data_IF_720179531437
#
_entry.id   IF_720179531437
#
_cell.length_a   1.000
_cell.length_b   1.000
_cell.length_c   1.000
_cell.angle_alpha   90.00
_cell.angle_beta   90.00
_cell.angle_gamma   90.00
#
_symmetry.space_group_name_H-M   'P 1'
#
loop_
_entity.id
_entity.type
_entity.pdbx_description
1 polymer ?
#
# COMPACT_ATOMS: atom_id res chain seq x y z
N UNK A 1 10.74 9.50 15.71
CA UNK A 1 11.09 8.71 15.23
C UNK A 1 10.77 8.75 13.91
N UNK A 2 11.32 8.89 12.90
CA UNK A 2 10.55 9.08 11.36
C UNK A 2 10.84 7.67 10.42
N UNK A 3 9.44 7.29 10.55
CA UNK A 3 9.45 5.94 9.37
C UNK A 3 8.77 6.62 8.45
N UNK A 4 9.82 5.60 7.24
CA UNK A 4 9.19 6.29 6.10
C UNK A 4 8.84 5.25 5.31
N UNK A 5 9.08 4.07 5.87
CA UNK A 5 8.26 2.35 4.90
C UNK A 5 8.31 1.53 6.22
N UNK A 6 6.84 1.07 5.53
CA UNK A 6 6.55 -0.24 6.61
C UNK A 6 6.31 -1.22 5.21
N UNK A 7 6.52 -2.42 5.83
CA UNK A 7 7.25 -3.68 5.30
C UNK A 7 6.15 -5.04 5.67
N UNK A 8 4.88 -5.58 5.52
CA UNK A 8 4.80 -6.67 5.95
C UNK A 8 4.03 -7.65 4.69
N UNK A 9 3.88 -8.71 5.31
CA UNK A 9 3.44 -10.51 4.67
C UNK A 9 1.95 -10.35 4.92
N UNK A 10 1.22 -10.46 3.87
CA UNK A 10 -0.50 -10.89 3.96
C UNK A 10 -1.09 -11.51 2.79
N UNK A 11 -1.93 -12.20 3.42
CA UNK A 11 -2.96 -13.38 1.88
C UNK A 11 -3.76 -11.68 0.91
N UNK A 12 -3.89 -12.36 -0.28
CA UNK A 12 -4.88 -11.39 -0.59
C UNK A 12 -6.06 -11.84 -0.92
N UNK A 13 -6.94 -11.02 -0.41
CA UNK A 13 -8.35 -11.44 0.25
C UNK A 13 -9.15 -11.32 -0.23
N UNK A 14 -8.99 -10.44 -1.34
CA UNK A 14 -10.09 -9.43 -1.96
C UNK A 14 -10.11 -9.88 -3.65
N UNK A 15 -11.23 -9.92 -4.33
CA UNK A 15 -11.37 -10.64 -5.30
C UNK A 15 -10.90 -9.12 -6.29
N UNK A 16 -10.87 -7.73 -5.87
CA UNK A 16 -10.67 -6.33 -6.61
C UNK A 16 -9.08 -6.35 -6.36
N UNK A 17 -8.16 -7.65 -5.38
CA UNK A 17 -6.65 -7.22 -5.45
C UNK A 17 -6.42 -6.16 -5.28
N UNK A 18 -6.92 -5.52 -4.22
CA UNK A 18 -6.77 -3.79 -4.30
C UNK A 18 -5.44 -3.95 -2.64
N UNK A 19 -5.01 -2.61 -2.76
CA UNK A 19 -4.51 -2.41 -1.67
C UNK A 19 -5.00 -1.00 -0.79
N UNK A 20 -5.14 -1.22 0.25
CA UNK A 20 -5.61 0.03 1.18
C UNK A 20 -5.20 0.40 2.28
N UNK A 21 -4.80 2.07 2.37
CA UNK A 21 -3.93 2.06 2.92
C UNK A 21 -4.75 2.41 4.32
N UNK A 22 -5.02 1.68 5.74
CA UNK A 22 -5.43 2.51 6.17
C UNK A 22 -5.09 3.49 7.51
N UNK A 23 -5.64 4.27 8.38
CA UNK A 23 -5.12 5.40 8.81
C UNK A 23 -3.89 4.70 10.38
N UNK A 24 -3.84 3.12 10.73
CA UNK A 24 -2.55 3.47 11.43
C UNK A 24 -1.42 2.87 10.79
N UNK A 25 -1.54 2.39 9.51
CA UNK A 25 -0.37 2.82 8.76
C UNK A 25 -0.08 4.41 8.26
N UNK A 26 -0.77 5.02 8.08
CA UNK A 26 -0.44 6.33 7.86
C UNK A 26 -0.05 6.46 9.19
N UNK A 27 -0.35 6.48 10.51
CA UNK A 27 -0.17 7.14 11.76
C UNK A 27 1.60 7.26 12.29
N UNK A 28 1.68 5.56 11.40
CA UNK A 28 3.00 5.32 11.33
C UNK A 28 4.01 5.65 10.76
N UNK A 29 3.66 6.06 9.33
CA UNK A 29 4.45 6.57 8.82
C UNK A 29 4.43 8.33 8.89
N UNK A 30 3.98 8.66 9.87
CA UNK A 30 3.85 10.06 10.59
C UNK A 30 2.89 10.98 9.44
N UNK A 31 1.98 10.25 8.94
CA UNK A 31 1.09 11.32 7.93
C UNK A 31 -0.04 11.60 9.16
N UNK A 32 0.28 12.73 9.93
CA UNK A 32 -0.58 13.39 11.21
C UNK A 32 -1.73 14.56 10.55
N UNK A 33 -0.77 15.08 9.67
CA UNK A 33 -1.42 16.89 8.94
C UNK A 33 -1.25 16.50 7.76
N UNK A 34 -2.03 17.45 6.75
CA UNK A 34 -2.31 17.51 5.27
C UNK A 34 -2.49 16.05 5.26
N UNK A 35 -3.02 15.45 5.49
CA UNK A 35 -3.51 14.08 5.29
C UNK A 35 -3.89 12.85 3.79
N UNK A 36 -3.89 14.41 2.98
CA UNK A 36 -4.55 14.34 1.24
C UNK A 36 -3.06 15.02 0.97
N UNK A 37 -2.79 14.18 -0.39
CA UNK A 37 -1.61 14.38 -1.58
C UNK A 37 -0.20 14.15 -0.32
N UNK A 38 -0.42 13.52 0.04
CA UNK A 38 1.04 12.49 0.51
C UNK A 38 1.44 11.42 -0.84
N UNK A 39 2.66 11.67 -1.60
CA UNK A 39 3.12 10.91 -2.56
C UNK A 39 3.35 9.32 -1.95
N UNK A 40 2.70 8.28 -2.34
CA UNK A 40 3.50 6.80 -1.66
C UNK A 40 3.98 6.02 -2.65
N UNK A 41 4.91 5.35 -2.50
CA UNK A 41 5.01 4.38 -3.16
C UNK A 41 4.77 2.86 -2.67
N UNK A 42 3.55 2.26 -3.57
CA UNK A 42 3.35 1.21 -2.91
C UNK A 42 3.74 -0.16 -3.51
N UNK A 43 4.23 -0.99 -3.52
CA UNK A 43 5.18 -2.38 -3.47
C UNK A 43 4.81 -3.02 -3.26
N UNK A 44 4.43 -4.53 -4.20
CA UNK A 44 3.72 -5.84 -4.05
C UNK A 44 4.84 -7.13 -4.72
N UNK A 45 5.21 -7.53 -3.83
CA UNK A 45 6.02 -8.78 -4.16
C UNK A 45 5.07 -9.87 -4.00
N UNK A 46 5.63 -10.99 -5.15
CA UNK A 46 4.53 -12.19 -5.29
C UNK A 46 5.54 -13.30 -5.94
N UNK A 47 4.73 -13.72 -6.42
CA UNK A 47 5.55 -15.09 -6.90
C UNK A 47 6.11 -14.81 -8.28
N UNK A 48 4.87 -13.98 -8.86
CA UNK A 48 5.37 -13.01 -10.19
C UNK A 48 6.12 -11.95 -10.21
N UNK A 49 7.56 -11.94 -9.09
CA UNK A 49 8.24 -10.85 -9.34
C UNK A 49 7.62 -9.50 -8.79
N UNK A 50 7.74 -7.89 -8.31
CA UNK A 50 7.74 -7.49 -7.69
C UNK A 50 6.80 -6.03 -9.20
N UNK A 51 6.10 -6.07 -8.31
CA UNK A 51 4.80 -4.60 -9.14
C UNK A 51 5.13 -2.99 -8.14
N UNK A 52 5.40 -1.99 -8.34
CA UNK A 52 5.40 -0.68 -7.47
C UNK A 52 4.64 0.20 -8.47
N UNK A 53 3.59 0.97 -7.30
CA UNK A 53 2.87 2.07 -8.04
C UNK A 53 2.79 3.40 -7.12
N UNK A 54 2.64 4.55 -8.04
CA UNK A 54 3.28 5.57 -7.06
C UNK A 54 1.81 6.34 -7.06
N UNK A 55 1.39 6.79 -6.09
CA UNK A 55 0.19 7.08 -5.92
C UNK A 55 -0.16 7.99 -4.54
N UNK A 56 -1.48 8.91 -4.22
CA UNK A 56 -1.29 10.03 -3.63
C UNK A 56 -2.56 9.55 -2.87
N UNK A 57 -2.22 9.81 -1.34
CA UNK A 57 -3.37 9.79 -0.25
C UNK A 57 -4.71 10.91 -0.65
N UNK A 58 -6.07 10.26 -0.56
CA UNK A 58 -7.03 10.77 -1.04
C UNK A 58 -8.21 11.25 0.06
N UNK A 59 -8.95 11.88 -0.33
CA UNK A 59 -9.76 12.48 0.58
C UNK A 59 -10.16 11.67 2.32
N UNK A 60 -9.73 12.64 3.26
CA UNK A 60 -9.85 11.51 4.44
C UNK A 60 -8.77 10.73 4.72
N UNK A 61 -7.48 11.11 3.63
CA UNK A 61 -5.97 10.04 3.83
C UNK A 61 -6.20 8.68 3.17
N UNK A 62 -7.39 8.37 3.00
CA UNK A 62 -7.60 6.55 2.42
C UNK A 62 -7.13 6.13 1.21
N UNK A 63 -6.23 5.21 0.57
CA UNK A 63 -5.91 5.25 -0.50
C UNK A 63 -6.20 3.93 -0.59
N UNK A 64 -6.56 3.82 -1.46
CA UNK A 64 -7.53 2.32 -2.70
C UNK A 64 -6.16 2.35 -3.78
N UNK A 65 -5.30 1.31 -3.52
CA UNK A 65 -4.92 0.82 -5.07
C UNK A 65 -5.24 -0.44 -5.74
N UNK A 66 -6.04 -0.22 -6.94
CA UNK A 66 -6.50 -1.76 -7.59
C UNK A 66 -5.87 -1.92 -8.93
N UNK A 67 -4.37 -1.54 -8.89
CA UNK A 67 -3.71 -2.03 -10.05
C UNK A 67 -3.19 -2.86 -10.15
N UNK A 68 -2.92 -3.87 -9.31
CA UNK A 68 -2.46 -5.59 -9.09
C UNK A 68 -2.92 -6.85 -9.52
N UNK A 69 -4.43 -6.39 -10.52
CA UNK A 69 -4.93 -7.80 -10.72
C UNK A 69 -4.38 -8.64 -11.46
N UNK A 70 -3.40 -8.23 -11.95
CA UNK A 70 -2.28 -9.17 -13.46
C UNK A 70 -1.36 -9.91 -12.27
N UNK A 71 -0.94 -9.03 -11.30
CA UNK A 71 0.21 -8.98 -10.87
C UNK A 71 0.26 -10.39 -9.28
N UNK A 72 -1.30 -10.42 -8.88
CA UNK A 72 -1.80 -10.87 -7.96
C UNK A 72 -2.47 -12.22 -7.95
N UNK A 73 -2.55 -12.78 -6.89
CA UNK A 73 -4.20 -13.81 -7.17
C UNK A 73 -4.73 -13.87 -5.63
N UNK A 74 -6.20 -14.39 -5.22
CA UNK A 74 -6.72 -14.68 -4.21
C UNK A 74 -5.98 -15.69 -3.41
N UNK A 75 -5.93 -15.54 -2.40
CA UNK A 75 -4.81 -16.71 -1.26
C UNK A 75 -3.54 -16.80 -1.52
N UNK A 76 -2.77 -16.01 -2.34
CA UNK A 76 -1.59 -15.60 -2.63
C UNK A 76 -0.85 -15.08 -1.34
N UNK A 77 0.17 -15.64 -0.88
CA UNK A 77 0.94 -15.07 0.09
C UNK A 77 1.96 -13.86 -0.21
N UNK A 78 1.82 -12.30 -0.25
CA UNK A 78 2.27 -11.34 -0.74
C UNK A 78 3.12 -10.33 0.14
N UNK A 79 3.96 -9.97 -0.36
CA UNK A 79 4.82 -8.82 0.61
C UNK A 79 4.65 -7.70 -0.07
N UNK A 80 3.52 -6.73 1.13
CA UNK A 80 3.64 -5.52 0.88
C UNK A 80 4.59 -4.53 1.14
N UNK A 81 5.20 -3.44 0.43
CA UNK A 81 5.92 -2.06 1.19
C UNK A 81 5.35 -1.09 0.75
N UNK A 82 4.71 -0.04 1.67
CA UNK A 82 4.40 1.21 1.45
C UNK A 82 5.76 1.90 2.09
N UNK A 83 5.71 3.17 0.93
CA UNK A 83 7.33 3.73 1.41
C UNK A 83 6.54 5.33 1.12
N UNK A 84 6.47 6.41 2.03
CA UNK A 84 6.33 7.78 1.95
C UNK A 84 7.55 8.60 1.21
N UNK A 85 6.91 9.30 0.18
CA UNK A 85 8.28 10.21 -0.53
C UNK A 85 8.05 10.96 0.13
#
# INVERSE_FOLDING_TARGET
MNVVEIKFVTNVQNKQKSITVIKPIREILGMLEDIDSHNLVIEVASAKGSKAVVTQTTSGGETKVSDFSDHIECGELVTVTIRKL
#
